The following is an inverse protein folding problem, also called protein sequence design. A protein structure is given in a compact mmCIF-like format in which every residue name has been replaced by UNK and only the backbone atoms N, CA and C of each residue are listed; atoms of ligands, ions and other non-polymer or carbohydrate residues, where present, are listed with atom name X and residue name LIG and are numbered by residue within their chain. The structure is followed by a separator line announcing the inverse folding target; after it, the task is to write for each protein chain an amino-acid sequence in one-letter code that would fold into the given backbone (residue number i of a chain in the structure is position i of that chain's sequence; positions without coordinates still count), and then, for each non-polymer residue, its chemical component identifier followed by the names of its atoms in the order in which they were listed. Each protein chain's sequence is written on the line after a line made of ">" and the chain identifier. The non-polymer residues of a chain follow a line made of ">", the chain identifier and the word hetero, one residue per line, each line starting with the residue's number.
data_IF_355204722967
#
_entry.id   IF_355204722967
#
_cell.length_a   1.000
_cell.length_b   1.000
_cell.length_c   1.000
_cell.angle_alpha   90.00
_cell.angle_beta   90.00
_cell.angle_gamma   90.00
#
_symmetry.space_group_name_H-M   'P 1'
#
loop_
_entity.id
_entity.type
_entity.pdbx_description
1 polymer ?
#
# COMPACT_ATOMS: atom_id res chain seq x y z
N UNK A 1 -21.80 -12.69 -2.37
CA UNK A 1 -20.04 -12.36 -2.20
C UNK A 1 -19.83 -13.21 -3.19
N UNK A 2 -18.72 -12.77 -4.27
CA UNK A 2 -18.09 -13.63 -5.14
C UNK A 2 -16.57 -13.40 -4.78
N UNK A 3 -15.84 -14.31 -5.00
CA UNK A 3 -14.71 -14.59 -4.44
C UNK A 3 -13.63 -13.64 -5.57
N UNK A 4 -14.18 -12.86 -5.86
CA UNK A 4 -13.28 -12.11 -7.05
C UNK A 4 -13.90 -10.42 -5.91
N UNK A 5 -15.04 -10.63 -5.36
CA UNK A 5 -14.93 -9.12 -4.92
C UNK A 5 -13.95 -9.50 -3.26
N UNK A 6 -14.24 -10.21 -2.74
CA UNK A 6 -13.40 -10.35 -1.67
C UNK A 6 -12.10 -9.95 -2.24
N UNK A 7 -11.69 -10.67 -3.02
CA UNK A 7 -10.08 -10.44 -3.29
C UNK A 7 -9.97 -9.13 -3.45
N UNK A 8 -10.85 -8.17 -3.87
CA UNK A 8 -10.61 -7.24 -4.50
C UNK A 8 -10.45 -5.98 -2.97
N UNK A 9 -11.96 -6.74 -2.27
CA UNK A 9 -11.48 -5.83 -0.92
C UNK A 9 -10.22 -5.77 -0.19
N UNK A 10 -9.98 -7.00 0.31
CA UNK A 10 -8.00 -7.46 0.85
C UNK A 10 -7.16 -6.84 0.06
N UNK A 11 -7.37 -6.49 -1.55
CA UNK A 11 -6.34 -5.47 -2.16
C UNK A 11 -6.74 -4.14 -1.35
N UNK A 12 -7.22 -3.86 -1.43
CA UNK A 12 -7.95 -2.40 -1.16
C UNK A 12 -7.59 -2.23 0.78
N UNK A 13 -7.78 -3.01 1.24
CA UNK A 13 -7.39 -3.07 3.12
C UNK A 13 -5.40 -3.15 2.89
N UNK A 14 -4.75 -3.68 2.40
CA UNK A 14 -3.28 -4.49 2.09
C UNK A 14 -2.97 -2.65 1.62
N UNK A 15 -3.55 -2.37 0.37
CA UNK A 15 -2.92 -1.12 -0.04
C UNK A 15 -2.92 0.22 0.96
N UNK A 16 -4.32 0.47 1.98
CA UNK A 16 -4.52 1.03 2.92
C UNK A 16 -3.57 0.89 4.25
N UNK A 17 -3.42 -0.28 4.43
CA UNK A 17 -2.07 -0.50 5.44
C UNK A 17 -0.70 0.16 5.19
N UNK A 18 -0.47 -0.52 3.88
CA UNK A 18 0.82 0.54 3.14
C UNK A 18 0.92 1.46 2.98
N UNK A 19 -0.36 2.51 2.44
CA UNK A 19 0.01 3.76 2.89
C UNK A 19 0.01 4.52 3.87
N UNK A 20 -0.52 3.47 5.19
CA UNK A 20 -0.40 4.25 6.70
C UNK A 20 0.74 4.47 6.82
N UNK A 21 1.68 2.97 6.47
CA UNK A 21 3.01 2.62 7.25
C UNK A 21 4.07 3.94 6.39
N UNK A 22 3.81 3.98 5.00
CA UNK A 22 4.49 5.37 4.30
C UNK A 22 4.42 6.35 5.04
N UNK A 23 3.36 6.60 5.26
CA UNK A 23 2.89 8.18 6.21
C UNK A 23 3.45 8.42 7.69
N UNK A 24 3.79 6.87 8.20
CA UNK A 24 4.71 6.98 9.56
C UNK A 24 5.99 7.13 8.79
N UNK A 25 6.71 6.65 8.27
CA UNK A 25 8.02 6.81 7.70
C UNK A 25 8.38 8.25 7.12
N UNK A 26 7.42 8.33 6.27
CA UNK A 26 7.46 10.05 5.69
C UNK A 26 7.57 11.16 6.54
N UNK A 27 6.74 11.00 7.99
CA UNK A 27 6.87 11.71 9.18
C UNK A 27 8.02 11.56 10.47
N UNK A 28 9.08 10.63 9.84
CA UNK A 28 10.11 9.95 11.01
C UNK A 28 9.82 9.54 12.01
N UNK A 29 8.33 8.77 11.90
CA UNK A 29 7.94 7.79 13.07
C UNK A 29 7.50 6.32 12.86
N UNK A 30 8.30 5.70 13.70
CA UNK A 30 8.09 4.06 13.22
C UNK A 30 7.10 4.02 14.28
N UNK A 31 5.99 2.65 13.83
CA UNK A 31 5.13 2.66 14.45
C UNK A 31 4.82 2.15 16.07
N UNK A 32 6.18 2.07 16.68
CA UNK A 32 6.32 1.81 18.09
C UNK A 32 6.66 2.94 18.51
N UNK A 33 6.94 4.51 17.88
CA UNK A 33 7.98 5.39 19.06
C UNK A 33 9.11 5.39 18.19
N UNK A 34 9.40 4.32 17.59
CA UNK A 34 11.15 4.63 17.59
C UNK A 34 11.79 5.84 16.27
N UNK A 35 12.75 6.10 15.98
CA UNK A 35 13.24 6.82 14.95
C UNK A 35 13.74 5.61 14.04
N UNK A 36 13.67 6.28 13.26
CA UNK A 36 14.14 5.41 11.96
C UNK A 36 15.59 6.16 11.51
N UNK A 37 16.32 4.95 11.27
CA UNK A 37 17.57 5.46 10.74
C UNK A 37 17.53 6.42 9.04
N UNK A 38 17.55 7.87 9.22
CA UNK A 38 17.39 8.38 7.84
C UNK A 38 17.65 7.71 6.51
N UNK A 39 18.61 6.66 6.31
CA UNK A 39 19.13 6.09 5.01
C UNK A 39 18.16 4.75 4.64
N UNK A 40 17.82 3.96 6.13
CA UNK A 40 16.94 2.82 5.96
C UNK A 40 15.43 3.52 5.18
N UNK A 41 14.73 4.56 5.55
CA UNK A 41 13.85 5.18 5.04
C UNK A 41 13.82 5.70 4.22
N UNK A 42 14.76 6.05 3.54
CA UNK A 42 14.54 6.28 1.73
C UNK A 42 14.53 5.42 1.20
N UNK A 43 14.67 4.08 0.97
CA UNK A 43 14.84 2.87 0.31
C UNK A 43 13.71 2.06 0.50
N UNK A 44 13.23 2.18 1.79
CA UNK A 44 11.79 1.61 2.33
C UNK A 44 10.83 2.49 1.71
N UNK A 45 10.80 3.92 1.88
CA UNK A 45 9.11 5.13 0.84
C UNK A 45 9.76 4.11 0.08
N UNK A 46 10.58 4.21 -1.39
CA UNK A 46 10.53 4.07 -2.47
C UNK A 46 10.01 2.55 -2.82
N UNK A 47 10.46 1.40 -1.93
CA UNK A 47 9.43 0.34 -2.06
C UNK A 47 8.36 0.26 -1.84
N UNK A 48 8.10 1.35 -0.77
CA UNK A 48 6.37 0.92 -0.41
C UNK A 48 5.42 1.78 -1.38
N UNK A 49 6.25 3.06 -2.01
CA UNK A 49 6.00 3.48 -2.94
C UNK A 49 5.23 2.77 -4.45
N UNK A 50 6.46 2.38 -4.96
CA UNK A 50 6.31 1.43 -6.06
C UNK A 50 5.36 0.30 -5.69
N UNK A 51 5.25 -0.91 -4.83
CA UNK A 51 4.24 -1.47 -4.12
C UNK A 51 3.17 -1.04 -4.23
N UNK A 52 2.68 0.27 -3.64
CA UNK A 52 1.02 0.64 -3.40
C UNK A 52 0.81 0.86 -5.07
N UNK A 53 1.60 1.55 -6.15
CA UNK A 53 1.39 1.86 -7.67
C UNK A 53 0.72 0.98 -8.25
N UNK A 54 1.88 -0.27 -8.32
CA UNK A 54 1.36 -2.16 -8.33
C UNK A 54 0.18 -2.28 -8.10
N UNK A 55 -0.05 -1.96 -6.71
CA UNK A 55 -1.61 -2.14 -6.44
C UNK A 55 -2.74 -1.36 -6.42
N UNK A 56 -2.23 0.38 -7.20
CA UNK A 56 -3.60 0.36 -7.58
C UNK A 56 -3.57 0.31 -9.06
N UNK A 57 -2.85 -0.15 -10.02
CA UNK A 57 -2.60 -0.41 -11.31
C UNK A 57 -3.34 -1.86 -10.94
N UNK A 58 -3.22 -2.96 -10.69
CA UNK A 58 -4.23 -4.01 -9.90
C UNK A 58 -5.30 -3.73 -9.66
N UNK A 59 -5.92 -2.90 -8.77
CA UNK A 59 -7.12 -2.31 -8.84
C UNK A 59 -8.33 -1.61 -9.56
N UNK A 60 -7.07 -0.70 -11.15
CA UNK A 60 -8.02 -0.51 -11.73
C UNK A 60 -8.45 -1.13 -12.93
N UNK A 61 -7.11 -2.69 -13.60
CA UNK A 61 -7.52 -3.87 -14.12
C UNK A 61 -8.78 -4.07 -13.66
N UNK A 62 -8.78 -5.00 -12.29
CA UNK A 62 -9.73 -5.61 -12.09
C UNK A 62 -11.02 -4.59 -11.77
N UNK A 63 -11.07 -3.43 -11.44
CA UNK A 63 -12.38 -2.46 -11.20
C UNK A 63 -12.69 -2.36 -13.29
N UNK A 64 -11.76 -2.39 -14.06
CA UNK A 64 -12.18 -2.48 -15.30
C UNK A 64 -13.04 -3.69 -15.73
N UNK A 65 -12.56 -4.89 -15.45
CA UNK A 65 -13.07 -6.08 -15.70
C UNK A 65 -14.67 -6.31 -15.00
N UNK A 66 -14.49 -5.89 -14.30
CA UNK A 66 -16.42 -5.94 -13.56
C UNK A 66 -17.46 -5.26 -14.39
N UNK A 67 -16.76 -4.29 -15.46
CA UNK A 67 -17.92 -3.36 -16.54
C UNK A 67 -18.25 -4.50 -17.87
N UNK A 68 -17.69 -5.15 -17.94
CA UNK A 68 -17.72 -6.17 -19.36
C UNK A 68 -18.64 -7.08 -18.68
#
# INVERSE_FOLDING_TARGET
>A
MTPEHEFIEDLIEIRSKLKKQLGLIEAGKMGTGGAVAASASEATKARLKRLIEDFNDLLKENASADRT
#
